data_IF_598195284829
#
_entry.id   IF_598195284829
#
_cell.length_a   1.000
_cell.length_b   1.000
_cell.length_c   1.000
_cell.angle_alpha   90.00
_cell.angle_beta   90.00
_cell.angle_gamma   90.00
#
_symmetry.space_group_name_H-M   'P 1'
#
loop_
_entity.id
_entity.type
_entity.pdbx_description
1 polymer ?
#
# COMPACT_ATOMS: atom_id res chain seq x y z
N UNK A 1 -5.71 11.33 -15.86
CA UNK A 1 -4.30 11.07 -15.23
C UNK A 1 -4.00 9.90 -15.62
N UNK A 2 -2.69 9.54 -15.93
CA UNK A 2 -1.53 8.54 -16.17
C UNK A 2 -1.71 7.66 -14.72
N UNK A 3 -1.93 6.32 -14.56
CA UNK A 3 -1.28 5.93 -13.61
C UNK A 3 -0.40 6.30 -12.52
N UNK A 4 0.80 6.07 -13.35
CA UNK A 4 2.16 6.51 -12.20
C UNK A 4 1.61 7.94 -11.32
N UNK A 5 0.93 9.40 -12.16
CA UNK A 5 0.68 10.51 -11.34
C UNK A 5 -0.14 10.19 -10.22
N UNK A 6 -0.96 9.17 -10.84
CA UNK A 6 -2.46 8.87 -9.27
C UNK A 6 -1.82 8.00 -8.38
N UNK A 7 -0.43 7.24 -8.67
CA UNK A 7 0.03 6.10 -7.65
C UNK A 7 0.87 7.48 -6.84
N UNK A 8 1.80 8.40 -7.11
CA UNK A 8 2.63 9.63 -6.84
C UNK A 8 2.08 10.16 -6.07
N UNK A 9 0.61 10.76 -6.10
CA UNK A 9 0.14 11.77 -5.48
C UNK A 9 -1.03 11.05 -4.58
N UNK A 10 -1.42 9.57 -4.04
CA UNK A 10 -1.32 9.03 -3.16
C UNK A 10 -0.44 8.30 -2.02
N UNK A 11 0.71 8.19 -3.07
CA UNK A 11 1.96 8.23 -2.04
C UNK A 11 2.46 9.15 -1.49
N UNK A 12 2.83 10.66 -2.16
CA UNK A 12 2.45 11.45 -1.50
C UNK A 12 1.75 11.85 0.23
N UNK A 13 0.77 11.70 -0.41
CA UNK A 13 -0.55 11.92 0.85
C UNK A 13 -0.12 11.06 1.96
N UNK A 14 0.05 9.75 1.85
CA UNK A 14 0.85 8.78 3.03
C UNK A 14 1.57 9.32 3.57
N UNK A 15 2.92 10.01 2.90
CA UNK A 15 4.16 10.37 3.59
C UNK A 15 4.03 11.78 4.49
N UNK A 16 3.31 12.25 4.37
CA UNK A 16 2.48 14.00 4.90
C UNK A 16 1.65 13.20 6.43
N UNK A 17 1.45 11.85 5.96
CA UNK A 17 0.46 11.68 7.31
C UNK A 17 -0.29 11.80 7.42
N UNK A 18 -1.45 12.31 6.96
CA UNK A 18 -2.74 13.51 6.28
C UNK A 18 -2.55 14.90 7.30
N UNK A 19 -0.91 15.53 7.07
CA UNK A 19 -0.92 16.58 7.35
C UNK A 19 -0.35 17.42 6.12
N UNK A 20 -1.36 17.82 5.25
CA UNK A 20 -1.29 18.56 4.34
C UNK A 20 -0.89 20.26 4.35
N UNK A 21 -0.02 20.54 4.77
CA UNK A 21 0.44 21.67 5.93
C UNK A 21 2.00 21.42 5.54
N UNK A 22 2.57 20.09 5.78
CA UNK A 22 4.48 19.77 5.84
C UNK A 22 4.87 20.17 6.49
N UNK A 23 3.76 20.43 7.58
CA UNK A 23 4.61 20.63 8.98
C UNK A 23 5.33 19.41 10.08
N UNK A 24 5.25 18.62 9.48
CA UNK A 24 5.43 16.99 10.10
C UNK A 24 4.84 16.79 11.23
N UNK A 25 3.64 17.21 11.64
CA UNK A 25 2.78 16.92 12.81
C UNK A 25 1.60 15.76 12.76
N UNK A 26 1.94 15.21 11.51
CA UNK A 26 0.53 14.57 10.72
C UNK A 26 0.73 13.12 11.67
N UNK A 27 0.01 12.16 11.21
CA UNK A 27 0.13 10.64 12.40
C UNK A 27 1.14 9.85 11.51
N UNK A 28 1.51 8.66 11.96
CA UNK A 28 2.15 7.72 11.87
C UNK A 28 1.86 7.39 10.80
N UNK A 29 2.95 6.51 9.39
CA UNK A 29 2.71 6.36 7.98
C UNK A 29 1.51 4.46 7.85
N UNK A 30 1.71 3.99 9.54
CA UNK A 30 0.82 2.90 9.61
C UNK A 30 -0.50 3.63 9.82
N UNK A 31 -0.96 4.38 10.90
CA UNK A 31 -2.14 4.53 10.89
C UNK A 31 -2.88 5.60 9.00
N UNK A 32 -1.73 6.69 9.06
CA UNK A 32 -2.10 6.86 7.67
C UNK A 32 -2.81 5.72 6.72
N UNK A 33 -2.06 5.05 6.14
CA UNK A 33 -2.38 3.28 5.64
C UNK A 33 -3.55 3.25 5.93
N UNK A 34 -3.46 2.34 7.27
CA UNK A 34 -4.60 2.39 8.17
C UNK A 34 -5.94 2.71 7.66
N UNK A 35 -6.32 4.57 7.23
CA UNK A 35 -6.59 5.40 7.43
C UNK A 35 -7.51 5.48 5.80
N UNK A 36 -6.22 5.36 4.68
CA UNK A 36 -6.33 5.03 3.68
C UNK A 36 -7.07 3.89 3.18
N UNK A 37 -7.07 2.92 3.28
CA UNK A 37 -7.87 1.45 3.63
C UNK A 37 -9.35 1.44 3.76
N UNK A 38 -9.36 2.22 4.89
CA UNK A 38 -10.41 2.74 5.69
C UNK A 38 -11.26 3.84 4.23
N UNK A 39 -10.96 4.45 4.10
CA UNK A 39 -11.33 5.26 3.73
C UNK A 39 -11.83 5.16 1.88
N UNK A 40 -10.73 4.38 1.30
CA UNK A 40 -11.24 3.28 -0.10
C UNK A 40 -12.31 2.74 0.21
N UNK A 41 -12.37 1.64 1.37
CA UNK A 41 -13.45 0.94 1.67
C UNK A 41 -14.71 1.47 1.32
N UNK A 42 -15.21 2.92 1.96
CA UNK A 42 -15.86 3.44 2.44
C UNK A 42 -16.31 4.28 0.86
N UNK A 43 -15.75 4.82 0.52
CA UNK A 43 -16.03 5.58 -1.10
C UNK A 43 -16.34 4.37 -2.08
N UNK A 44 -15.90 2.96 -2.18
CA UNK A 44 -16.06 1.97 -2.99
C UNK A 44 -17.47 1.18 -2.60
N UNK A 45 -17.30 0.89 -0.85
CA UNK A 45 -18.42 -0.42 -0.75
C UNK A 45 -19.65 0.71 0.02
N UNK A 46 -19.61 1.95 0.49
CA UNK A 46 -20.03 2.88 1.30
C UNK A 46 -22.02 3.38 0.49
N UNK A 47 -21.84 2.80 -0.97
CA UNK A 47 -23.12 3.06 -1.96
C UNK A 47 -23.77 1.75 -2.02
N UNK A 48 -23.01 0.83 -1.64
CA UNK A 48 -23.71 -0.46 -2.51
C UNK A 48 -24.98 -0.70 -1.30
N UNK A 49 -26.31 -0.77 -1.58
CA UNK A 49 -26.80 -0.99 -0.80
C UNK A 49 -28.12 -1.97 -1.23
N UNK A 50 -27.61 -2.68 -1.92
CA UNK A 50 -28.04 -4.10 -2.68
C UNK A 50 -27.00 -5.00 -3.29
N UNK A 51 -27.57 -6.11 -2.96
CA UNK A 51 -26.60 -7.45 -3.19
C UNK A 51 -26.84 -7.46 -4.39
N UNK A 52 -25.93 -6.83 -5.44
CA UNK A 52 -25.50 -6.99 -7.11
C UNK A 52 -23.97 -7.01 -7.04
N UNK A 53 -23.47 -7.44 -8.15
CA UNK A 53 -22.10 -7.50 -8.70
C UNK A 53 -21.66 -6.18 -8.59
N UNK A 54 -20.52 -5.91 -8.12
CA UNK A 54 -19.74 -4.86 -8.17
C UNK A 54 -19.57 -4.18 -9.27
N UNK A 55 -19.83 -3.23 -9.82
CA UNK A 55 -19.43 -2.37 -11.34
C UNK A 55 -17.96 -2.91 -11.47
N UNK A 56 -17.64 -3.20 -13.33
CA UNK A 56 -16.59 -3.46 -13.43
C UNK A 56 -15.19 -2.27 -13.51
N UNK A 57 -15.85 -0.84 -13.25
CA UNK A 57 -14.84 -0.18 -13.66
C UNK A 57 -14.45 0.03 -11.84
N UNK A 58 -15.52 -0.09 -10.44
CA UNK A 58 -15.06 0.22 -9.68
C UNK A 58 -14.67 -1.08 -8.68
N UNK A 59 -14.49 -2.46 -9.44
CA UNK A 59 -13.72 -3.55 -9.12
C UNK A 59 -12.23 -3.43 -9.63
N UNK A 60 -12.11 -2.88 -10.80
CA UNK A 60 -10.89 -2.36 -11.32
C UNK A 60 -10.11 -1.03 -10.41
N UNK A 61 -10.79 -0.31 -10.09
CA UNK A 61 -10.45 1.00 -9.16
C UNK A 61 -10.08 0.57 -8.07
N UNK A 62 -10.34 -0.63 -6.95
CA UNK A 62 -10.25 -1.52 -6.56
C UNK A 62 -9.49 -2.15 -6.09
N UNK A 63 -9.34 -2.92 -7.31
CA UNK A 63 -8.02 -3.73 -6.92
C UNK A 63 -6.45 -2.89 -7.39
N UNK A 64 -6.42 -2.22 -8.29
CA UNK A 64 -5.09 -0.93 -8.36
C UNK A 64 -4.88 -0.26 -7.27
N UNK A 65 -6.05 -0.04 -6.56
CA UNK A 65 -5.33 1.12 -5.36
C UNK A 65 -5.49 0.52 -3.80
N UNK A 66 -6.43 -0.59 -3.96
CA UNK A 66 -5.83 -1.95 -2.76
C UNK A 66 -4.20 -2.19 -3.24
N UNK A 67 -3.89 -2.51 -4.04
CA UNK A 67 -2.57 -3.06 -4.85
C UNK A 67 -1.77 -2.30 -4.27
N UNK A 68 -1.54 -0.79 -4.37
CA UNK A 68 -1.21 -0.10 -3.97
C UNK A 68 -0.61 0.37 -2.18
N UNK A 69 -1.78 0.13 -1.81
CA UNK A 69 -1.39 0.15 -0.17
C UNK A 69 -1.01 -0.88 0.20
N UNK A 70 -0.91 -2.33 -0.45
CA UNK A 70 -0.54 -3.36 0.30
C UNK A 70 0.73 -3.47 0.22
N UNK A 71 1.86 -2.78 -1.22
CA UNK A 71 2.85 -3.12 -1.45
C UNK A 71 3.95 -3.20 -0.41
N UNK A 72 3.51 -1.85 0.65
CA UNK A 72 4.55 -1.95 2.10
C UNK A 72 4.55 -3.38 2.55
N UNK A 73 3.73 -4.34 2.25
CA UNK A 73 3.82 -5.72 2.76
C UNK A 73 4.81 -6.34 2.27
N UNK A 74 5.00 -6.28 1.19
CA UNK A 74 6.16 -7.34 0.27
C UNK A 74 7.47 -6.96 0.84
N UNK A 75 7.80 -5.41 1.62
CA UNK A 75 9.16 -5.18 1.94
C UNK A 75 9.15 -5.19 3.50
N UNK A 76 8.25 -5.81 4.44
CA UNK A 76 8.17 -6.09 5.58
C UNK A 76 8.54 -7.65 5.68
N UNK A 77 9.97 -8.07 6.02
CA UNK A 77 10.73 -9.15 5.95
C UNK A 77 11.40 -9.66 7.29
N UNK A 78 11.33 -10.59 7.98
CA UNK A 78 12.06 -11.48 8.40
C UNK A 78 13.32 -11.44 8.34
N UNK A 79 14.61 -11.37 9.29
CA UNK A 79 15.92 -11.57 8.92
C UNK A 79 16.26 -12.57 9.54
N UNK A 80 16.90 -13.52 8.51
CA UNK A 80 16.86 -14.76 9.30
C UNK A 80 18.44 -15.22 8.99
N UNK A 81 19.26 -15.69 9.74
CA UNK A 81 20.29 -15.80 9.29
C UNK A 81 20.56 -17.59 8.64
N UNK A 82 21.44 -17.12 7.48
CA UNK A 82 21.35 -18.45 6.48
C UNK A 82 22.62 -18.50 5.88
N UNK A 83 23.11 -19.68 5.30
CA UNK A 83 24.52 -20.05 4.75
C UNK A 83 24.30 -20.11 3.10
N UNK A 84 25.14 -19.16 2.71
CA UNK A 84 25.73 -19.31 1.18
C UNK A 84 26.29 -20.26 0.79
N UNK A 85 26.19 -21.30 -0.17
CA UNK A 85 27.41 -21.77 -0.80
C UNK A 85 27.64 -21.38 -2.08
N UNK A 86 29.08 -20.87 -2.49
CA UNK A 86 29.81 -20.65 -3.60
C UNK A 86 29.92 -21.49 -4.39
N UNK A 87 30.30 -21.28 -5.58
CA UNK A 87 30.16 -21.99 -7.04
C UNK A 87 31.90 -22.91 -6.63
N UNK A 88 33.10 -22.29 -5.45
CA UNK A 88 33.80 -23.26 -5.35
C UNK A 88 33.81 -24.01 -4.33
N UNK A 89 32.74 -23.82 -3.72
CA UNK A 89 32.53 -24.61 -2.72
C UNK A 89 32.54 -24.00 -1.05
N UNK A 90 33.36 -22.67 -0.80
CA UNK A 90 33.19 -22.05 0.21
C UNK A 90 31.73 -21.50 0.03
N UNK A 91 31.15 -21.45 1.86
CA UNK A 91 30.63 -21.56 3.14
C UNK A 91 30.51 -20.45 3.14
N UNK A 92 29.84 -19.04 3.44
CA UNK A 92 29.57 -17.39 3.94
C UNK A 92 28.35 -17.63 4.88
N UNK A 93 28.19 -17.67 5.70
CA UNK A 93 26.54 -16.92 6.86
C UNK A 93 26.52 -15.31 6.14
N UNK A 94 25.16 -15.66 5.35
CA UNK A 94 24.45 -14.11 5.43
C UNK A 94 23.19 -14.00 5.77
#
# INVERSE_FOLDING_TARGET
>A
MPEMEMMKERFAKLLLGEDMSGSGKGVSTTLAISNAITNLCATLFGQLWRLEPVPPEKKAMWRREMEWLLCVGDHIVELIPTWQTFPNGSKLEV
#
